data_IF_506014254707
#
_entry.id   IF_506014254707
#
_cell.length_a   1.000
_cell.length_b   1.000
_cell.length_c   1.000
_cell.angle_alpha   90.00
_cell.angle_beta   90.00
_cell.angle_gamma   90.00
#
_symmetry.space_group_name_H-M   'P 1'
#
loop_
_entity.id
_entity.type
_entity.pdbx_description
1 polymer ?
#
# COMPACT_ATOMS: atom_id res chain seq x y z
N UNK A 1 -30.05 20.07 3.14
CA UNK A 1 -30.28 19.60 4.20
C UNK A 1 -29.42 18.59 4.28
N UNK A 2 -28.96 19.24 6.31
CA UNK A 2 -27.92 18.08 6.56
C UNK A 2 -28.22 16.98 7.01
N UNK A 3 -27.50 15.84 6.20
CA UNK A 3 -27.76 14.92 6.74
C UNK A 3 -26.69 14.52 7.63
N UNK A 4 -27.38 14.20 9.26
CA UNK A 4 -26.83 13.92 9.97
C UNK A 4 -26.29 12.77 10.15
N UNK A 5 -24.81 12.69 9.93
CA UNK A 5 -23.94 11.32 9.88
C UNK A 5 -24.40 10.38 11.35
N UNK A 6 -25.41 9.33 11.38
CA UNK A 6 -25.41 8.20 12.26
C UNK A 6 -24.18 7.56 12.67
N UNK A 7 -23.95 7.63 13.78
CA UNK A 7 -22.66 6.95 14.39
C UNK A 7 -23.09 5.57 13.90
N UNK A 8 -21.37 4.79 13.17
CA UNK A 8 -21.72 4.04 13.07
C UNK A 8 -21.40 3.30 14.19
N UNK A 9 -22.35 1.66 14.14
CA UNK A 9 -22.34 0.57 15.30
C UNK A 9 -21.06 0.13 15.35
N UNK A 10 -21.07 0.47 16.97
CA UNK A 10 -19.61 -0.16 17.77
C UNK A 10 -19.58 -1.66 16.96
N UNK A 11 -18.59 -2.45 16.45
CA UNK A 11 -18.27 -3.57 16.15
C UNK A 11 -17.63 -4.05 17.62
N UNK A 12 -18.09 -5.19 18.13
CA UNK A 12 -17.25 -6.22 19.01
C UNK A 12 -16.13 -6.17 18.39
N UNK A 13 -14.70 -5.53 19.33
CA UNK A 13 -13.32 -6.56 18.74
C UNK A 13 -13.34 -7.74 18.80
N UNK A 14 -13.03 -7.96 17.49
CA UNK A 14 -12.73 -9.21 17.35
C UNK A 14 -11.53 -9.98 16.97
N UNK A 15 -9.88 -10.18 17.44
CA UNK A 15 -8.66 -10.57 17.01
C UNK A 15 -9.18 -12.46 16.63
N UNK A 16 -8.37 -12.18 15.05
CA UNK A 16 -8.71 -13.26 14.42
C UNK A 16 -7.21 -13.91 13.69
N UNK A 17 -6.71 -14.62 13.58
CA UNK A 17 -5.40 -15.16 12.59
C UNK A 17 -6.21 -15.13 11.31
N UNK A 18 -5.71 -14.31 10.33
CA UNK A 18 -6.37 -14.72 8.44
C UNK A 18 -4.94 -14.07 7.45
N UNK A 19 -5.00 -14.99 6.76
CA UNK A 19 -3.87 -14.72 5.64
C UNK A 19 -4.00 -12.96 5.13
N UNK A 20 -3.68 -11.99 4.40
CA UNK A 20 -3.45 -10.97 3.96
C UNK A 20 -4.70 -10.64 3.00
N UNK A 21 -4.90 -12.08 1.98
CA UNK A 21 -6.19 -12.11 1.20
C UNK A 21 -7.94 -12.22 2.20
N UNK A 22 -7.46 -12.55 2.88
CA UNK A 22 -8.32 -12.63 3.97
C UNK A 22 -8.57 -11.64 4.53
N UNK A 23 -7.54 -10.51 5.23
CA UNK A 23 -7.89 -9.64 5.18
C UNK A 23 -8.31 -8.35 4.59
N UNK A 24 -8.12 -8.43 3.00
CA UNK A 24 -8.62 -7.49 2.27
C UNK A 24 -9.89 -7.74 2.11
N UNK A 25 -10.54 -9.10 1.91
CA UNK A 25 -11.89 -9.23 1.90
C UNK A 25 -12.54 -8.90 3.34
N UNK A 26 -11.70 -9.02 4.48
CA UNK A 26 -12.91 -9.06 5.63
C UNK A 26 -13.26 -7.26 5.67
N UNK A 27 -11.76 -6.18 5.33
CA UNK A 27 -12.18 -4.97 5.02
C UNK A 27 -13.47 -4.50 4.32
N UNK A 28 -13.29 -5.19 2.83
CA UNK A 28 -14.95 -4.82 2.12
C UNK A 28 -15.95 -5.05 2.44
N UNK A 29 -15.92 -6.25 3.36
CA UNK A 29 -17.43 -6.71 4.31
C UNK A 29 -17.59 -6.12 5.22
N UNK A 30 -16.63 -5.24 6.21
CA UNK A 30 -16.81 -4.48 6.63
C UNK A 30 -17.22 -2.83 6.79
N UNK A 31 -16.66 -2.90 5.65
CA UNK A 31 -16.97 -1.22 5.34
C UNK A 31 -18.46 -1.18 4.55
N UNK A 32 -18.14 -1.98 3.68
CA UNK A 32 -19.90 -2.79 2.92
C UNK A 32 -21.03 -2.88 3.81
N UNK A 33 -20.84 -3.26 4.98
CA UNK A 33 -22.02 -3.50 5.73
C UNK A 33 -22.46 -2.23 6.58
N UNK A 34 -21.39 -1.06 6.68
CA UNK A 34 -21.88 0.09 7.63
C UNK A 34 -22.27 0.99 6.92
N UNK A 35 -21.76 0.72 5.46
CA UNK A 35 -21.96 2.26 4.62
C UNK A 35 -22.91 1.56 3.43
N UNK A 36 -23.89 1.54 2.76
CA UNK A 36 -24.58 1.21 2.04
C UNK A 36 -24.11 1.71 0.65
N UNK A 37 -23.49 3.03 0.76
CA UNK A 37 -22.74 4.01 -0.34
C UNK A 37 -21.84 2.99 -1.39
N UNK A 38 -20.96 1.90 -0.50
CA UNK A 38 -19.94 1.29 -0.76
C UNK A 38 -19.73 0.47 -1.85
N UNK A 39 -19.28 0.53 -3.33
CA UNK A 39 -19.34 -0.38 -4.07
C UNK A 39 -18.52 -0.98 -4.53
N UNK A 40 -18.27 -2.10 -4.78
CA UNK A 40 -16.92 -2.75 -5.15
C UNK A 40 -17.08 -3.14 -6.89
N UNK A 41 -16.32 -2.54 -7.89
CA UNK A 41 -16.04 -2.66 -9.32
C UNK A 41 -14.49 -3.46 -9.40
N UNK A 42 -14.36 -3.80 -10.52
CA UNK A 42 -13.43 -4.59 -11.25
C UNK A 42 -13.80 -5.28 -12.08
N UNK A 43 -12.70 -6.13 -12.91
CA UNK A 43 -12.49 -7.21 -13.74
C UNK A 43 -12.15 -8.29 -12.86
N UNK A 44 -13.23 -9.30 -12.90
CA UNK A 44 -13.74 -10.60 -12.07
C UNK A 44 -13.79 -10.81 -10.73
N UNK A 45 -14.04 -9.49 -9.85
CA UNK A 45 -14.30 -9.22 -8.65
C UNK A 45 -15.23 -10.12 -8.09
N UNK A 46 -16.37 -10.10 -9.38
CA UNK A 46 -17.34 -10.94 -8.47
C UNK A 46 -17.69 -12.16 -8.12
N UNK A 47 -17.99 -13.47 -9.48
CA UNK A 47 -18.31 -14.88 -8.68
C UNK A 47 -17.27 -15.39 -8.55
N UNK A 48 -16.06 -14.86 -9.38
CA UNK A 48 -14.77 -15.47 -9.25
C UNK A 48 -14.20 -14.74 -8.31
N UNK A 49 -14.44 -14.26 -7.30
CA UNK A 49 -13.79 -13.58 -6.05
C UNK A 49 -12.48 -12.68 -6.51
N UNK A 50 -12.31 -11.93 -7.34
CA UNK A 50 -10.88 -11.38 -7.97
C UNK A 50 -9.93 -12.83 -8.59
N UNK A 51 -8.86 -11.97 -9.03
CA UNK A 51 -7.74 -13.01 -9.62
C UNK A 51 -6.71 -13.74 -8.53
N UNK A 52 -6.89 -13.20 -7.75
CA UNK A 52 -5.67 -12.94 -6.64
C UNK A 52 -6.85 -13.73 -5.38
N UNK A 53 -8.00 -13.77 -5.60
CA UNK A 53 -9.17 -14.03 -4.03
C UNK A 53 -8.99 -12.78 -3.26
N UNK A 54 -9.03 -12.11 -3.67
CA UNK A 54 -9.02 -10.79 -2.72
C UNK A 54 -10.58 -10.67 -2.23
N UNK A 55 -11.29 -10.71 -3.13
CA UNK A 55 -13.09 -10.19 -2.99
C UNK A 55 -13.65 -11.46 -2.70
N UNK A 56 -13.19 -12.47 -2.17
CA UNK A 56 -13.84 -13.94 -1.77
C UNK A 56 -15.14 -13.43 -0.85
N UNK A 57 -16.22 -14.30 -0.95
CA UNK A 57 -17.72 -13.93 -0.26
C UNK A 57 -18.32 -12.56 -0.35
N UNK A 58 -17.58 -11.67 -0.94
CA UNK A 58 -18.34 -10.22 -1.06
C UNK A 58 -19.56 -10.15 -1.87
N UNK A 59 -19.57 -11.09 -3.09
CA UNK A 59 -20.42 -10.90 -4.00
C UNK A 59 -21.60 -11.29 -3.54
N UNK A 60 -21.23 -12.98 -2.78
CA UNK A 60 -22.31 -13.76 -1.76
C UNK A 60 -23.47 -12.77 -0.88
N UNK A 61 -22.52 -11.97 -0.26
CA UNK A 61 -23.01 -11.15 0.98
C UNK A 61 -23.66 -10.14 0.09
N UNK A 62 -23.57 -9.51 -0.61
CA UNK A 62 -23.89 -7.66 -0.89
C UNK A 62 -24.73 -8.21 -2.33
N UNK A 63 -24.41 -9.37 -3.21
CA UNK A 63 -25.05 -8.94 -4.94
C UNK A 63 -24.68 -8.53 -5.56
N UNK A 64 -24.83 -8.79 -6.77
CA UNK A 64 -24.10 -8.30 -7.93
C UNK A 64 -25.06 -6.59 -8.42
N UNK A 65 -25.63 -6.34 -7.62
CA UNK A 65 -25.88 -4.34 -7.58
C UNK A 65 -24.76 -3.61 -6.61
N UNK A 66 -24.06 -4.44 -5.92
CA UNK A 66 -22.84 -3.98 -5.29
C UNK A 66 -21.87 -4.07 -5.41
N UNK A 67 -21.45 -5.13 -6.31
CA UNK A 67 -20.13 -6.20 -6.60
C UNK A 67 -20.48 -6.31 -8.07
N UNK A 68 -19.86 -5.41 -8.94
CA UNK A 68 -19.94 -4.95 -9.97
C UNK A 68 -18.62 -5.39 -11.43
N UNK A 69 -18.50 -6.70 -11.66
CA UNK A 69 -18.03 -7.04 -12.96
C UNK A 69 -17.97 -6.06 -14.17
N UNK A 70 -16.47 -5.54 -14.61
CA UNK A 70 -16.26 -4.59 -15.89
C UNK A 70 -16.27 -5.54 -16.92
N UNK A 71 -15.98 -4.87 -18.27
CA UNK A 71 -15.08 -5.40 -18.81
C UNK A 71 -13.67 -4.84 -19.03
N UNK A 72 -13.17 -5.48 -19.64
CA UNK A 72 -11.82 -4.88 -20.00
C UNK A 72 -11.32 -3.72 -20.69
N UNK A 73 -11.30 -2.61 -19.61
CA UNK A 73 -11.35 -1.26 -19.88
C UNK A 73 -11.01 -0.15 -18.95
N UNK A 74 -9.60 -0.40 -18.45
CA UNK A 74 -9.55 0.04 -16.98
C UNK A 74 -9.82 1.37 -16.73
N UNK A 75 -9.48 2.60 -18.35
CA UNK A 75 -9.78 4.10 -17.94
C UNK A 75 -11.00 4.29 -17.86
N UNK A 76 -12.34 3.02 -18.75
CA UNK A 76 -13.70 3.28 -19.09
C UNK A 76 -13.87 3.37 -17.54
N UNK A 77 -13.93 2.30 -17.01
CA UNK A 77 -14.55 1.95 -15.53
C UNK A 77 -14.09 2.97 -14.27
N UNK A 78 -12.70 3.19 -14.67
CA UNK A 78 -12.18 4.65 -13.39
C UNK A 78 -13.29 5.35 -13.78
N UNK A 79 -13.48 5.75 -15.07
CA UNK A 79 -14.20 7.35 -15.22
C UNK A 79 -16.31 7.42 -15.15
N UNK A 80 -16.64 5.77 -15.15
CA UNK A 80 -17.63 5.34 -14.21
C UNK A 80 -17.47 5.41 -12.70
N UNK A 81 -16.18 4.94 -12.26
CA UNK A 81 -16.56 5.10 -10.68
C UNK A 81 -16.20 6.47 -10.25
N UNK A 82 -15.52 7.61 -11.28
CA UNK A 82 -15.45 8.99 -10.72
C UNK A 82 -16.83 9.46 -10.87
N UNK A 83 -17.47 9.06 -11.72
CA UNK A 83 -19.00 9.79 -12.00
C UNK A 83 -19.93 9.04 -10.92
N UNK A 84 -19.97 7.93 -10.43
CA UNK A 84 -19.97 7.30 -9.24
C UNK A 84 -19.97 8.07 -7.71
N UNK A 85 -18.51 8.21 -7.56
CA UNK A 85 -18.15 8.92 -6.49
C UNK A 85 -18.49 10.40 -6.10
N UNK A 86 -19.25 11.29 -7.35
CA UNK A 86 -18.97 12.52 -7.62
C UNK A 86 -20.86 12.51 -7.41
N UNK A 87 -21.31 11.64 -7.37
CA UNK A 87 -22.84 11.32 -7.14
C UNK A 87 -22.86 10.91 -5.67
N UNK A 88 -22.32 10.49 -4.99
CA UNK A 88 -22.65 10.35 -3.79
C UNK A 88 -22.41 8.54 -3.12
N UNK A 89 -21.70 8.04 -3.83
CA UNK A 89 -21.33 6.35 -3.74
C UNK A 89 -19.92 6.46 -3.59
N UNK A 90 -19.46 5.36 -2.83
CA UNK A 90 -17.83 4.99 -2.78
C UNK A 90 -17.26 4.18 -3.36
N UNK A 91 -17.06 4.29 -4.85
CA UNK A 91 -16.55 3.02 -5.42
C UNK A 91 -15.06 2.63 -4.86
N UNK A 92 -15.02 1.43 -5.29
CA UNK A 92 -13.58 0.52 -4.63
C UNK A 92 -12.92 -0.13 -5.99
N UNK A 93 -12.20 0.29 -6.47
CA UNK A 93 -11.86 -0.28 -7.87
C UNK A 93 -10.64 -1.23 -7.57
N UNK A 94 -10.75 -2.40 -8.47
CA UNK A 94 -9.65 -3.55 -8.23
C UNK A 94 -9.22 -3.30 -9.79
N UNK A 95 -8.04 -2.98 -9.77
CA UNK A 95 -6.92 -2.94 -10.79
C UNK A 95 -5.81 -4.16 -10.35
N UNK A 96 -6.70 -5.37 -11.58
CA UNK A 96 -5.91 -6.81 -11.01
C UNK A 96 -4.15 -6.88 -11.32
N UNK A 97 -3.83 -5.61 -11.98
CA UNK A 97 -2.08 -5.62 -11.67
C UNK A 97 -1.67 -4.52 -11.66
N UNK A 98 -0.71 -4.22 -10.63
CA UNK A 98 -0.39 -2.33 -10.75
C UNK A 98 0.50 -2.09 -12.38
N UNK A 99 0.66 -3.13 -12.93
CA UNK A 99 1.32 -3.20 -14.56
C UNK A 99 -0.16 -2.04 -15.16
N UNK A 100 -0.73 -2.26 -14.77
CA UNK A 100 -1.77 -2.03 -15.59
C UNK A 100 -2.78 -0.56 -15.07
N UNK A 101 -2.25 0.38 -13.73
CA UNK A 101 -2.39 1.28 -13.61
C UNK A 101 -2.15 2.49 -14.91
N UNK A 102 -1.35 2.43 -15.42
CA UNK A 102 -1.19 3.00 -17.04
C UNK A 102 -1.81 2.73 -17.50
N UNK A 103 -2.77 2.00 -18.04
CA UNK A 103 -3.75 1.72 -19.02
C UNK A 103 -4.96 2.73 -18.19
N UNK A 104 -5.08 2.88 -17.22
CA UNK A 104 -6.43 3.96 -16.88
C UNK A 104 -5.41 5.26 -16.42
N UNK A 105 -4.50 5.75 -17.26
CA UNK A 105 -3.56 6.94 -16.83
C UNK A 105 -3.94 8.34 -17.05
N UNK A 106 -5.53 8.45 -17.63
CA UNK A 106 -5.87 9.85 -18.20
C UNK A 106 -7.20 9.63 -16.35
N UNK A 107 -7.58 8.68 -16.53
CA UNK A 107 -8.41 8.81 -15.19
C UNK A 107 -7.39 8.62 -13.63
N UNK A 108 -6.34 7.97 -13.70
CA UNK A 108 -6.21 8.44 -11.97
C UNK A 108 -4.50 9.60 -12.26
N UNK A 109 -4.08 10.23 -13.27
CA UNK A 109 -3.34 11.18 -13.34
C UNK A 109 -3.86 12.67 -13.30
N UNK A 110 -5.10 12.53 -14.09
CA UNK A 110 -5.76 13.72 -14.76
C UNK A 110 -6.98 14.29 -14.17
N UNK A 111 -7.96 12.94 -13.92
CA UNK A 111 -9.47 13.24 -13.54
C UNK A 111 -9.58 13.07 -12.03
N UNK A 112 -9.42 11.95 -11.34
CA UNK A 112 -9.16 11.77 -9.76
C UNK A 112 -8.44 12.47 -8.88
N UNK A 113 -7.58 13.11 -9.09
CA UNK A 113 -6.76 14.09 -7.78
C UNK A 113 -6.87 15.58 -8.19
N UNK A 114 -7.77 16.01 -9.28
CA UNK A 114 -7.78 17.12 -9.91
C UNK A 114 -9.56 17.25 -9.74
N UNK A 115 -10.66 17.00 -9.94
CA UNK A 115 -11.74 16.62 -9.60
C UNK A 115 -12.08 17.51 -8.65
N UNK A 116 -11.63 17.52 -7.61
CA UNK A 116 -12.34 18.17 -6.48
C UNK A 116 -12.02 19.74 -6.74
N UNK A 117 -10.50 19.94 -7.12
CA UNK A 117 -10.04 21.36 -7.15
C UNK A 117 -10.55 22.17 -8.24
N UNK A 118 -10.71 21.43 -9.60
CA UNK A 118 -11.36 22.30 -10.47
C UNK A 118 -12.94 22.35 -10.09
N UNK A 119 -13.62 21.29 -9.36
CA UNK A 119 -14.92 21.72 -9.24
C UNK A 119 -15.44 22.98 -7.83
N UNK A 120 -14.09 23.61 -7.36
CA UNK A 120 -13.67 24.45 -6.29
C UNK A 120 -14.15 24.07 -5.08
N UNK A 121 -14.18 22.77 -4.97
CA UNK A 121 -14.24 22.27 -4.07
C UNK A 121 -15.94 21.51 -3.48
N UNK A 122 -16.46 21.72 -4.64
CA UNK A 122 -17.92 21.23 -4.36
C UNK A 122 -17.84 19.98 -4.18
N UNK A 123 -17.54 19.27 -4.96
CA UNK A 123 -17.23 17.24 -5.12
C UNK A 123 -16.49 17.07 -4.32
N UNK A 124 -16.62 15.76 -3.73
CA UNK A 124 -15.86 15.23 -3.22
C UNK A 124 -15.38 13.74 -4.39
N UNK A 125 -14.59 13.31 -4.09
CA UNK A 125 -14.33 11.73 -4.72
C UNK A 125 -13.81 11.12 -4.09
N UNK A 126 -14.84 10.32 -3.21
CA UNK A 126 -14.46 9.29 -2.55
C UNK A 126 -14.40 8.15 -3.33
N UNK A 127 -13.02 7.96 -3.70
CA UNK A 127 -12.68 6.74 -4.47
C UNK A 127 -11.57 5.81 -4.10
N UNK A 128 -11.62 4.67 -3.95
CA UNK A 128 -10.23 4.00 -3.73
C UNK A 128 -9.88 3.07 -4.70
N UNK A 129 -8.52 3.20 -5.04
CA UNK A 129 -8.12 1.98 -6.29
C UNK A 129 -7.29 0.92 -6.00
N UNK A 130 -7.77 -0.27 -5.91
CA UNK A 130 -6.66 -1.32 -5.36
C UNK A 130 -5.58 -1.56 -6.16
N UNK A 131 -4.20 -1.99 -6.62
CA UNK A 131 -3.75 -2.60 -7.37
C UNK A 131 -2.53 -2.92 -7.06
N UNK A 132 -2.39 -5.00 -7.48
CA UNK A 132 -1.86 -5.83 -6.91
C UNK A 132 -0.55 -5.29 -7.74
N UNK A 133 0.81 -5.61 -7.34
CA UNK A 133 1.71 -5.47 -7.69
C UNK A 133 3.05 -6.96 -7.07
N UNK A 134 4.44 -6.18 -7.49
CA UNK A 134 4.92 -6.95 -6.90
C UNK A 134 5.88 -8.50 -7.86
N UNK A 135 7.06 -8.66 -7.53
CA UNK A 135 7.39 -9.72 -7.87
C UNK A 135 7.19 -11.06 -7.06
N UNK A 136 8.15 -11.69 -7.10
CA UNK A 136 7.75 -13.42 -6.69
C UNK A 136 7.13 -14.09 -6.90
N UNK A 137 6.40 -14.19 -7.99
CA UNK A 137 5.07 -14.80 -8.47
C UNK A 137 5.69 -15.33 -9.78
N UNK A 138 6.73 -15.15 -10.46
CA UNK A 138 7.24 -15.89 -11.67
C UNK A 138 6.49 -15.08 -12.76
N UNK A 139 5.43 -14.12 -12.66
CA UNK A 139 4.68 -13.31 -13.71
C UNK A 139 5.44 -12.63 -14.89
N UNK A 140 6.80 -12.28 -14.62
CA UNK A 140 7.77 -11.70 -15.50
C UNK A 140 7.78 -10.00 -15.67
N UNK A 141 8.35 -9.40 -16.41
CA UNK A 141 8.18 -8.08 -16.59
C UNK A 141 6.71 -7.31 -16.14
N UNK A 142 6.09 -7.99 -17.46
CA UNK A 142 4.68 -6.74 -17.35
C UNK A 142 3.92 -6.59 -16.61
N UNK A 143 3.82 -7.79 -14.96
CA UNK A 143 3.39 -8.65 -14.32
C UNK A 143 3.82 -7.91 -12.85
N UNK A 144 5.04 -7.55 -12.69
CA UNK A 144 5.91 -7.61 -11.95
C UNK A 144 6.22 -6.27 -10.95
N UNK A 145 5.57 -5.07 -11.71
CA UNK A 145 6.01 -3.88 -11.10
C UNK A 145 5.32 -3.44 -9.89
N UNK A 146 5.95 -3.01 -8.68
CA UNK A 146 5.22 -2.46 -7.55
C UNK A 146 4.86 -0.83 -8.37
N UNK A 147 5.16 0.22 -9.06
CA UNK A 147 5.35 1.32 -9.64
C UNK A 147 4.88 2.48 -8.70
N UNK A 148 4.93 2.35 -7.32
CA UNK A 148 3.89 3.44 -6.11
C UNK A 148 4.96 4.83 -6.62
N UNK A 149 5.95 4.88 -6.58
CA UNK A 149 6.35 6.18 -7.43
C UNK A 149 6.02 7.18 -8.07
N UNK A 150 5.33 6.35 -9.07
CA UNK A 150 5.10 7.44 -10.24
C UNK A 150 3.80 8.21 -10.07
N UNK A 151 2.93 7.34 -8.95
CA UNK A 151 1.68 8.43 -8.38
C UNK A 151 1.80 9.24 -7.26
N UNK A 152 3.29 9.37 -6.79
CA UNK A 152 3.78 10.45 -5.38
C UNK A 152 3.58 11.73 -5.83
N UNK A 153 3.56 12.06 -6.99
CA UNK A 153 3.94 13.20 -7.90
C UNK A 153 2.33 14.20 -7.98
N UNK A 154 1.46 13.25 -7.57
CA UNK A 154 0.61 13.64 -7.93
C UNK A 154 -0.62 14.39 -7.09
N UNK A 155 -0.86 15.75 -6.74
CA UNK A 155 -1.66 16.69 -6.11
C UNK A 155 -3.04 16.58 -6.08
N UNK A 156 -3.29 16.04 -4.71
CA UNK A 156 -4.85 15.54 -4.58
C UNK A 156 -5.17 13.45 -4.78
N UNK A 157 -3.71 13.04 -4.49
CA UNK A 157 -4.07 11.82 -4.47
C UNK A 157 -3.24 11.47 -3.45
N UNK A 158 -3.98 10.69 -2.47
CA UNK A 158 -3.54 9.77 -1.78
C UNK A 158 -2.73 8.24 -1.93
N UNK A 159 -1.57 7.85 -1.32
CA UNK A 159 -1.45 6.32 -1.55
C UNK A 159 -0.97 5.52 -1.06
N UNK A 160 -1.29 4.51 -0.56
CA UNK A 160 -1.43 3.69 1.07
C UNK A 160 -0.53 2.43 0.02
N UNK A 161 0.59 1.65 1.18
CA UNK A 161 1.26 0.24 0.83
C UNK A 161 1.13 -0.49 2.18
N UNK A 162 -0.15 -1.72 1.65
CA UNK A 162 -0.18 -2.38 3.04
C UNK A 162 0.89 -3.25 2.83
N UNK A 163 1.90 -3.69 3.95
CA UNK A 163 2.86 -4.49 4.41
C UNK A 163 2.47 -5.84 4.99
N UNK A 164 1.01 -5.99 5.67
CA UNK A 164 0.87 -7.53 6.47
C UNK A 164 -1.12 -7.15 6.54
N UNK A 165 -1.45 -8.24 6.87
CA UNK A 165 -2.90 -8.61 7.10
C UNK A 165 -3.67 -7.96 7.91
N UNK A 166 -2.56 -7.30 8.95
CA UNK A 166 -3.10 -6.09 9.61
C UNK A 166 -3.26 -4.80 8.87
N UNK A 167 -2.09 -4.49 8.46
CA UNK A 167 -1.92 -2.74 7.32
C UNK A 167 -3.29 -3.22 6.34
N UNK A 168 -3.37 -4.67 5.39
CA UNK A 168 -4.35 -4.35 4.44
C UNK A 168 -5.67 -4.08 5.18
N UNK A 169 -5.86 -4.71 5.97
CA UNK A 169 -7.37 -4.39 6.49
C UNK A 169 -8.00 -2.84 7.06
N UNK A 170 -6.70 -2.50 7.66
CA UNK A 170 -6.73 -1.27 8.18
C UNK A 170 -6.41 -0.18 7.58
N UNK A 171 -5.80 -0.18 6.27
CA UNK A 171 -5.32 0.97 5.56
C UNK A 171 -6.63 0.94 4.47
N UNK A 172 -6.90 -0.28 4.19
CA UNK A 172 -8.12 -0.24 3.55
C UNK A 172 -9.13 0.30 4.05
N UNK A 173 -9.67 -0.29 5.12
CA UNK A 173 -10.99 0.76 5.45
C UNK A 173 -10.42 2.63 5.92
N UNK A 174 -9.54 2.78 6.18
CA UNK A 174 -9.26 4.07 6.11
C UNK A 174 -8.91 4.98 4.80
N UNK A 175 -9.30 3.69 3.53
CA UNK A 175 -8.83 4.58 2.19
C UNK A 175 -10.70 4.59 1.73
N UNK A 176 -10.89 4.14 2.01
CA UNK A 176 -12.73 3.77 1.66
C UNK A 176 -13.43 4.56 2.77
N UNK A 177 -12.79 5.36 3.86
CA UNK A 177 -13.99 5.99 4.37
C UNK A 177 -13.11 7.63 3.89
N UNK A 178 -12.42 7.81 3.51
CA UNK A 178 -11.30 9.35 2.91
C UNK A 178 -12.40 9.67 1.63
N UNK A 179 -12.16 11.02 1.83
CA UNK A 179 -13.31 11.98 1.04
C UNK A 179 -12.62 12.77 -0.24
N UNK A 180 -11.18 11.98 -0.44
CA UNK A 180 -10.39 12.60 -1.75
C UNK A 180 -9.88 10.94 -2.09
N UNK A 181 -9.25 10.70 -3.60
CA UNK A 181 -9.16 9.40 -4.19
C UNK A 181 -7.90 8.86 -3.48
N UNK A 182 -7.73 7.64 -3.00
CA UNK A 182 -6.61 7.06 -2.57
C UNK A 182 -6.51 5.77 -3.41
N UNK A 183 -5.43 5.39 -3.79
CA UNK A 183 -4.52 4.16 -4.80
C UNK A 183 -4.23 3.69 -3.23
N UNK A 184 -4.05 2.51 -3.04
CA UNK A 184 -3.94 1.31 -2.46
C UNK A 184 -2.90 0.46 -3.35
N UNK A 185 -1.66 0.16 -2.85
CA UNK A 185 -0.79 -0.49 -3.21
C UNK A 185 -0.81 -2.36 -2.42
N UNK A 186 -1.17 -3.38 -3.06
CA UNK A 186 -1.30 -4.78 -2.46
C UNK A 186 0.41 -5.02 -3.02
N UNK A 187 0.40 -6.23 -2.67
CA UNK A 187 1.61 -7.17 -3.21
C UNK A 187 1.52 -9.22 -2.62
N UNK A 188 1.81 -9.51 -4.18
CA UNK A 188 1.28 -10.80 -4.71
C UNK A 188 1.96 -11.27 -3.38
N UNK A 189 3.74 -11.64 -3.08
CA UNK A 189 4.16 -12.51 -2.33
C UNK A 189 3.19 -12.03 -0.81
N UNK A 190 2.64 -11.31 -0.86
CA UNK A 190 1.84 -11.11 1.00
C UNK A 190 0.43 -12.18 0.77
N UNK A 191 -0.05 -12.08 -0.15
CA UNK A 191 -1.19 -12.43 -0.23
C UNK A 191 -1.45 -13.93 0.75
N UNK A 192 -0.68 -14.94 0.74
CA UNK A 192 -0.76 -16.14 1.61
C UNK A 192 -0.38 -15.74 3.39
N UNK A 193 0.41 -14.78 3.28
CA UNK A 193 1.23 -14.56 4.52
C UNK A 193 -0.04 -14.23 5.93
N UNK A 194 0.32 -15.36 6.96
CA UNK A 194 -1.04 -14.74 8.12
C UNK A 194 -0.56 -13.85 9.09
N UNK A 195 -1.52 -13.51 9.75
CA UNK A 195 -0.89 -12.31 10.44
C UNK A 195 -2.70 -12.24 11.52
N UNK A 196 -2.02 -11.61 12.66
CA UNK A 196 -3.28 -11.31 13.46
C UNK A 196 -3.56 -10.05 13.05
N UNK A 197 -5.25 -9.79 12.94
CA UNK A 197 -6.11 -8.70 12.64
C UNK A 197 -7.32 -8.35 13.94
N UNK A 198 -7.25 -7.28 14.38
CA UNK A 198 -7.87 -6.49 15.35
C UNK A 198 -9.18 -6.32 14.18
N UNK A 199 -10.51 -6.74 14.66
CA UNK A 199 -11.59 -6.58 13.51
C UNK A 199 -12.57 -5.38 14.44
N UNK A 200 -12.24 -4.23 14.67
CA UNK A 200 -12.97 -3.17 14.98
C UNK A 200 -12.20 -1.52 14.44
N UNK A 201 -13.28 -0.70 15.57
CA UNK A 201 -12.79 0.75 14.59
C UNK A 201 -11.34 1.46 15.16
N UNK A 202 -10.40 0.22 15.98
CA UNK A 202 -9.11 1.02 16.32
C UNK A 202 -8.11 0.28 15.85
N UNK A 203 -8.65 -0.64 14.95
CA UNK A 203 -8.18 -0.89 13.98
C UNK A 203 -7.48 0.23 11.84
N UNK A 204 -8.18 0.68 12.10
CA UNK A 204 -8.31 1.99 10.62
C UNK A 204 -6.89 2.39 11.09
N UNK A 205 -6.31 2.63 9.87
CA UNK A 205 -5.35 3.42 10.10
C UNK A 205 -5.61 5.09 9.79
N UNK A 206 -4.45 5.34 10.93
CA UNK A 206 -4.23 6.95 10.54
C UNK A 206 -3.38 7.57 9.23
N UNK A 207 -4.59 8.50 8.49
CA UNK A 207 -3.92 8.68 7.03
C UNK A 207 -2.72 9.42 7.29
N UNK A 208 -1.54 9.17 6.31
CA UNK A 208 0.04 9.65 6.59
C UNK A 208 0.71 9.42 7.77
N UNK A 209 0.15 8.38 8.37
CA UNK A 209 1.15 7.55 9.71
C UNK A 209 2.06 6.64 9.30
N UNK A 210 3.23 6.02 9.56
CA UNK A 210 3.63 5.29 9.36
C UNK A 210 3.85 4.39 10.81
N UNK A 211 3.76 3.03 10.50
CA UNK A 211 4.36 2.18 11.40
C UNK A 211 5.72 2.08 12.08
N UNK A 212 6.32 1.65 13.29
CA UNK A 212 7.23 1.29 13.67
C UNK A 212 6.92 -0.36 13.79
N UNK A 213 7.41 -1.21 13.00
CA UNK A 213 6.84 -2.49 13.15
C UNK A 213 8.08 -2.97 14.07
N UNK A 214 8.97 -2.95 14.33
CA UNK A 214 10.12 -3.58 15.25
C UNK A 214 10.98 -1.99 15.87
N UNK A 215 11.22 -2.07 16.96
CA UNK A 215 11.58 -1.16 17.37
C UNK A 215 13.34 -1.57 17.45
N UNK A 216 14.24 -0.19 17.24
CA UNK A 216 15.84 -1.04 17.29
C UNK A 216 16.61 0.75 17.64
N UNK A 217 17.88 0.23 18.10
CA UNK A 217 18.93 1.35 18.34
C UNK A 217 19.62 1.92 17.35
N UNK A 218 20.19 0.48 16.82
CA UNK A 218 22.17 0.38 16.11
C UNK A 218 21.15 1.47 13.87
N UNK A 219 20.33 1.21 13.59
CA UNK A 219 19.42 1.65 12.29
C UNK A 219 18.54 1.26 12.25
N UNK A 220 18.06 2.46 11.49
CA UNK A 220 16.56 2.55 10.98
C UNK A 220 16.58 1.68 9.76
N UNK A 221 15.51 0.88 9.59
CA UNK A 221 15.12 0.39 8.12
C UNK A 221 13.61 1.35 7.37
N UNK A 222 13.90 1.03 6.71
CA UNK A 222 12.26 2.10 6.33
C UNK A 222 11.94 0.55 4.99
N UNK A 223 10.82 0.67 4.87
CA UNK A 223 9.96 -0.36 4.09
C UNK A 223 8.54 -0.19 3.55
N UNK A 224 8.65 -0.77 2.62
CA UNK A 224 6.90 -0.74 2.23
C UNK A 224 6.59 -2.04 1.77
N UNK A 225 5.22 -2.67 1.75
CA UNK A 225 4.81 -3.55 0.88
C UNK A 225 5.47 -5.09 1.28
N UNK A 226 6.11 -6.24 0.16
CA UNK A 226 7.11 -7.68 0.57
C UNK A 226 8.48 -7.15 1.06
N UNK A 227 9.22 -5.69 1.08
CA UNK A 227 10.29 -5.32 1.27
C UNK A 227 10.00 -4.76 3.24
N UNK A 228 9.13 -4.66 3.22
CA UNK A 228 8.57 -4.28 5.33
C UNK A 228 8.92 -5.82 5.71
N UNK A 229 8.15 -6.83 5.34
CA UNK A 229 8.71 -8.24 5.75
C UNK A 229 9.62 -8.64 5.95
N UNK A 230 10.62 -8.83 4.62
CA UNK A 230 11.94 -9.17 4.38
C UNK A 230 13.00 -8.70 5.38
N UNK A 231 12.83 -7.02 5.60
CA UNK A 231 13.30 -6.11 6.36
C UNK A 231 13.10 -7.16 7.89
N UNK A 232 12.08 -7.24 8.06
CA UNK A 232 11.24 -7.93 9.62
C UNK A 232 12.43 -8.94 9.95
N UNK A 233 12.06 -9.76 8.79
CA UNK A 233 13.42 -11.47 8.81
C UNK A 233 14.44 -10.81 8.99
N UNK A 234 14.75 -10.00 8.15
CA UNK A 234 16.82 -9.47 8.81
C UNK A 234 16.94 -9.05 9.60
N UNK A 235 16.05 -7.88 9.65
CA UNK A 235 16.00 -8.01 11.47
C UNK A 235 16.02 -9.49 12.48
N UNK A 236 15.12 -9.52 12.56
CA UNK A 236 15.10 -10.81 13.57
C UNK A 236 16.71 -11.52 13.46
N UNK A 237 16.96 -11.85 12.07
CA UNK A 237 18.47 -12.82 11.62
C UNK A 237 19.36 -11.95 12.73
N UNK A 238 19.66 -10.94 12.52
CA UNK A 238 20.56 -9.83 12.99
C UNK A 238 20.95 -9.49 14.49
N UNK A 239 19.65 -9.74 15.14
CA UNK A 239 19.49 -9.63 16.28
C UNK A 239 20.47 -10.90 17.57
N UNK A 240 20.52 -11.86 16.44
CA UNK A 240 21.78 -12.83 16.92
C UNK A 240 22.65 -12.43 16.97
N UNK A 241 23.35 -12.16 16.11
CA UNK A 241 24.62 -11.25 15.84
C UNK A 241 24.93 -9.65 16.39
N UNK A 242 23.63 -9.56 17.50
CA UNK A 242 24.15 -8.46 18.34
C UNK A 242 23.41 -6.87 17.44
N UNK A 243 23.14 -7.04 16.51
CA UNK A 243 22.82 -5.53 15.86
C UNK A 243 20.79 -5.84 15.96
N UNK A 244 20.64 -4.26 16.46
CA UNK A 244 19.40 -3.78 16.85
C UNK A 244 18.86 -2.85 16.25
N UNK A 245 17.88 -3.52 15.14
CA UNK A 245 17.41 -2.80 13.75
C UNK A 245 16.18 -2.23 14.38
N UNK A 246 15.96 -1.29 14.37
CA UNK A 246 14.52 -0.70 14.06
C UNK A 246 13.86 -0.87 12.03
N UNK A 247 12.97 -1.39 12.48
CA UNK A 247 12.27 -1.19 11.35
C UNK A 247 10.46 -0.68 11.20
N UNK A 248 10.65 0.37 10.05
CA UNK A 248 9.75 1.51 9.96
C UNK A 248 8.82 0.82 8.40
N UNK A 249 7.43 0.58 8.68
CA UNK A 249 6.87 0.49 7.07
C UNK A 249 5.87 1.46 7.35
N UNK A 250 5.80 2.09 6.01
CA UNK A 250 5.66 3.78 5.82
C UNK A 250 4.32 3.67 5.62
N UNK A 251 3.50 2.67 5.48
CA UNK A 251 1.97 2.21 5.01
C UNK A 251 1.58 3.14 4.17
N UNK A 252 1.73 4.98 4.39
CA UNK A 252 1.11 6.05 3.80
C UNK A 252 2.34 6.80 2.93
N UNK A 253 2.57 6.21 1.76
CA UNK A 253 3.33 6.86 0.96
C UNK A 253 2.93 8.85 0.62
N UNK A 254 1.84 8.57 0.25
CA UNK A 254 1.60 10.07 0.44
C UNK A 254 0.03 10.12 1.52
N UNK A 255 -0.32 11.07 2.11
CA UNK A 255 1.38 11.94 2.88
C UNK A 255 2.13 11.28 3.36
N UNK A 256 3.42 11.51 3.30
CA UNK A 256 4.55 10.87 3.81
C UNK A 256 4.74 11.07 5.07
N UNK A 257 4.93 9.80 6.21
CA UNK A 257 4.97 10.56 7.76
C UNK A 257 6.59 10.66 8.24
N UNK A 258 7.61 11.53 7.67
CA UNK A 258 8.77 12.63 7.73
C UNK A 258 8.81 12.44 9.02
N UNK A 259 8.20 12.42 9.89
CA UNK A 259 8.77 12.94 11.14
C UNK A 259 8.87 11.44 12.17
N UNK A 260 8.11 10.64 12.05
CA UNK A 260 8.31 9.42 12.19
C UNK A 260 9.68 8.88 12.03
N UNK A 261 10.03 8.85 10.63
CA UNK A 261 11.45 8.15 9.91
C UNK A 261 12.33 9.36 10.73
N UNK A 262 12.30 10.87 10.91
CA UNK A 262 13.28 11.73 11.30
C UNK A 262 13.37 11.15 12.63
N UNK A 263 12.62 11.23 13.78
CA UNK A 263 12.63 11.13 15.35
C UNK A 263 13.48 9.36 15.31
N UNK A 264 13.07 8.43 14.63
CA UNK A 264 14.26 7.19 14.28
C UNK A 264 15.75 7.64 13.68
N UNK A 265 15.54 8.47 12.89
CA UNK A 265 16.88 8.44 12.48
C UNK A 265 17.76 9.00 13.23
N UNK A 266 17.15 10.31 13.81
CA UNK A 266 17.54 11.41 14.83
C UNK A 266 18.58 10.48 15.87
N UNK A 267 17.88 9.33 16.40
CA UNK A 267 18.35 8.42 17.33
C UNK A 267 19.52 7.38 16.98
N UNK A 268 19.52 6.64 15.55
CA UNK A 268 20.02 5.73 15.12
C UNK A 268 21.51 6.29 14.31
N UNK A 269 20.96 7.62 13.85
CA UNK A 269 22.23 8.17 13.20
C UNK A 269 22.47 7.57 11.75
N UNK A 270 21.42 6.24 11.43
CA UNK A 270 22.03 5.21 10.16
C UNK A 270 20.49 5.35 9.63
N UNK A 271 20.76 5.14 8.63
CA UNK A 271 19.51 4.64 7.41
C UNK A 271 19.49 4.25 6.42
N UNK A 272 18.97 2.93 6.29
CA UNK A 272 18.66 2.29 4.81
C UNK A 272 17.28 2.56 4.33
N UNK A 273 17.03 2.90 3.01
CA UNK A 273 15.37 2.17 2.54
C UNK A 273 15.74 0.91 1.74
N UNK A 274 14.42 0.59 1.88
CA UNK A 274 14.46 -0.77 1.41
C UNK A 274 13.46 -0.69 0.19
N UNK A 275 13.43 -1.27 -0.87
CA UNK A 275 12.29 -0.45 -2.54
C UNK A 275 12.19 -1.70 -2.95
N UNK A 276 11.40 -2.64 -3.51
CA UNK A 276 11.14 -2.98 -4.88
C UNK A 276 10.83 -2.42 -6.14
N UNK A 277 11.41 -1.38 -6.34
CA UNK A 277 11.50 -0.25 -7.28
C UNK A 277 12.70 0.25 -7.34
N UNK A 278 13.09 0.95 -8.73
CA UNK A 278 14.49 1.29 -8.79
C UNK A 278 14.33 2.38 -8.10
N UNK A 279 15.67 2.64 -7.30
CA UNK A 279 16.14 4.21 -6.65
C UNK A 279 15.82 5.12 -7.06
N UNK A 280 16.78 5.70 -8.51
CA UNK A 280 16.21 6.64 -9.22
C UNK A 280 14.73 7.24 -9.43
N UNK A 281 14.44 8.00 -9.02
CA UNK A 281 13.09 9.10 -8.57
C UNK A 281 12.07 7.80 -7.45
N UNK A 282 13.03 7.37 -6.87
CA UNK A 282 12.19 6.35 -5.76
C UNK A 282 11.24 7.12 -4.59
N UNK A 283 10.58 6.50 -3.85
CA UNK A 283 9.89 7.07 -2.72
C UNK A 283 11.42 7.23 -1.73
N UNK A 284 12.31 6.17 -1.92
CA UNK A 284 13.22 6.39 -0.57
C UNK A 284 14.20 7.08 -0.92
N UNK A 285 14.70 7.50 -2.05
CA UNK A 285 15.17 9.02 -2.66
C UNK A 285 14.26 10.32 -2.37
N UNK A 286 13.20 10.39 -2.09
CA UNK A 286 12.33 11.29 -1.70
C UNK A 286 12.32 11.28 0.48
N UNK A 287 12.12 9.98 0.96
CA UNK A 287 12.45 9.99 2.10
C UNK A 287 14.16 10.64 2.50
N UNK A 288 15.42 10.12 1.93
CA UNK A 288 16.47 10.85 1.94
C UNK A 288 16.50 12.09 2.13
N UNK A 289 15.94 12.77 0.81
CA UNK A 289 15.93 14.05 0.24
C UNK A 289 15.49 14.99 1.75
N UNK A 290 14.06 14.09 2.07
CA UNK A 290 12.73 15.21 3.19
C UNK A 290 13.65 15.09 4.54
N UNK A 291 14.70 13.75 5.10
CA UNK A 291 15.78 14.13 6.08
C UNK A 291 16.65 15.02 6.32
N UNK A 292 17.32 14.97 4.81
CA UNK A 292 18.35 16.10 4.55
C UNK A 292 18.03 17.81 4.70
N UNK A 293 16.69 18.01 4.05
CA UNK A 293 15.81 19.11 4.24
C UNK A 293 15.67 19.83 5.59
N UNK A 294 15.57 18.33 6.29
CA UNK A 294 15.74 18.82 7.79
C UNK A 294 16.52 18.80 8.53
N UNK A 295 17.76 19.03 8.05
CA UNK A 295 18.84 18.67 8.94
C UNK A 295 19.94 18.01 9.74
N UNK A 296 19.15 16.52 9.37
CA UNK A 296 19.26 15.25 9.67
C UNK A 296 20.74 15.07 9.60
N UNK A 297 21.10 14.49 10.41
CA UNK A 297 23.01 14.46 10.04
C UNK A 297 22.93 12.77 10.35
N UNK A 298 24.18 12.32 9.53
CA UNK A 298 24.07 10.64 9.09
C UNK A 298 25.32 10.53 9.60
N UNK A 299 25.46 9.44 10.61
CA UNK A 299 26.89 8.71 10.94
C UNK A 299 27.17 8.12 9.69
N UNK A 300 27.06 7.60 9.05
CA UNK A 300 27.17 6.97 7.68
C UNK A 300 26.07 7.53 6.57
N UNK A 301 26.73 7.28 5.60
CA UNK A 301 25.60 7.91 4.36
C UNK A 301 24.22 7.11 3.89
N UNK A 302 22.53 7.21 3.82
CA UNK A 302 22.10 6.60 3.61
C UNK A 302 22.32 5.66 2.71
N UNK A 303 21.62 4.27 2.62
CA UNK A 303 21.81 3.44 1.75
C UNK A 303 20.69 3.27 1.27
N UNK A 304 20.80 2.62 -0.29
CA UNK A 304 19.34 1.83 -0.55
C UNK A 304 19.37 0.57 -1.40
N UNK A 305 18.59 0.03 -0.85
CA UNK A 305 18.71 -1.19 -1.28
C UNK A 305 17.26 -1.60 -2.20
N UNK A 306 17.40 -1.94 -3.42
CA UNK A 306 16.65 -1.46 -4.63
C UNK A 306 16.85 -2.05 -5.65
N UNK A 307 15.91 -3.02 -6.73
CA UNK A 307 16.22 -3.09 -7.91
C UNK A 307 17.15 -2.38 -8.82
N UNK A 308 17.72 -2.57 -9.48
CA UNK A 308 18.85 -2.25 -10.20
C UNK A 308 18.34 -1.66 -11.13
N UNK A 309 19.35 -0.63 -11.65
CA UNK A 309 18.68 0.63 -12.82
C UNK A 309 18.16 0.39 -14.19
N UNK A 310 18.82 -1.44 -14.59
CA UNK A 310 19.05 -1.09 -15.81
C UNK A 310 18.02 -2.47 -16.05
N UNK A 311 17.57 -3.57 -14.61
CA UNK A 311 17.46 -4.73 -15.13
C UNK A 311 15.48 -4.92 -14.96
N UNK A 312 15.22 -5.62 -15.94
CA UNK A 312 13.56 -5.52 -15.35
C UNK A 312 13.43 -6.98 -14.92
N UNK A 313 12.01 -7.07 -13.61
CA UNK A 313 12.18 -8.31 -13.49
C UNK A 313 11.54 -9.40 -14.57
N UNK A 314 12.46 -10.71 -14.51
CA UNK A 314 12.05 -11.73 -15.34
C UNK A 314 11.70 -13.10 -15.00
N UNK A 315 10.93 -13.56 -16.16
CA UNK A 315 10.10 -15.25 -15.65
C UNK A 315 10.88 -15.78 -14.92
N UNK A 316 11.97 -15.71 -15.34
CA UNK A 316 13.10 -17.30 -14.55
C UNK A 316 13.11 -17.12 -13.29
N UNK A 317 12.63 -18.19 -12.47
CA UNK A 317 12.60 -18.41 -11.11
C UNK A 317 14.20 -17.91 -10.79
N UNK A 318 15.01 -18.51 -10.49
CA UNK A 318 16.83 -17.89 -10.41
C UNK A 318 17.08 -16.63 -11.00
N UNK A 319 16.80 -15.80 -11.86
CA UNK A 319 16.88 -14.53 -12.03
C UNK A 319 15.86 -13.69 -11.56
N UNK A 320 14.74 -13.89 -11.13
CA UNK A 320 14.16 -13.29 -10.65
C UNK A 320 14.43 -12.98 -8.91
N UNK A 321 14.91 -13.98 -7.97
CA UNK A 321 15.87 -14.37 -6.96
C UNK A 321 16.63 -13.04 -7.28
N UNK A 322 17.57 -12.95 -7.88
CA UNK A 322 18.68 -12.16 -8.05
C UNK A 322 18.33 -10.96 -8.08
N UNK A 323 17.22 -10.26 -8.92
CA UNK A 323 16.65 -9.08 -8.79
C UNK A 323 15.88 -8.57 -8.06
N UNK A 324 15.42 -9.08 -7.35
CA UNK A 324 14.27 -8.35 -5.68
C UNK A 324 15.07 -8.87 -4.65
N UNK A 325 15.14 -7.78 -3.83
CA UNK A 325 15.57 -7.34 -2.53
C UNK A 325 15.26 -8.52 -1.82
N UNK A 326 16.51 -9.51 -1.60
CA UNK A 326 16.55 -10.38 -0.71
C UNK A 326 17.03 -10.66 0.75
N UNK A 327 16.20 -11.20 1.23
CA UNK A 327 16.73 -11.10 3.25
C UNK A 327 18.42 -10.64 3.43
N UNK A 328 19.20 -11.75 2.66
CA UNK A 328 20.49 -11.49 2.77
C UNK A 328 20.97 -10.39 2.44
N UNK A 329 20.38 -9.34 1.33
CA UNK A 329 20.95 -8.75 0.75
C UNK A 329 20.59 -7.00 1.60
N UNK A 330 19.40 -7.26 2.03
CA UNK A 330 18.92 -6.57 3.01
C UNK A 330 20.09 -6.76 4.38
N UNK A 331 20.51 -8.10 5.31
CA UNK A 331 20.99 -8.19 5.99
C UNK A 331 22.32 -7.64 5.96
N UNK A 332 22.97 -7.93 5.01
CA UNK A 332 24.59 -7.29 4.39
C UNK A 332 24.29 -5.74 4.55
N UNK A 333 23.53 -5.06 3.67
CA UNK A 333 23.82 -3.79 3.96
C UNK A 333 23.54 -3.22 5.17
N UNK A 334 22.97 -3.70 5.76
CA UNK A 334 22.46 -3.15 7.66
C UNK A 334 24.09 -4.06 8.05
N UNK A 335 24.62 -4.75 7.92
CA UNK A 335 25.62 -5.37 8.47
C UNK A 335 27.20 -4.30 8.19
N UNK A 336 27.20 -3.95 6.96
CA UNK A 336 28.14 -2.54 6.21
C UNK A 336 27.78 -1.52 6.83
N UNK A 337 26.36 -1.02 7.09
CA UNK A 337 26.14 0.19 7.60
C UNK A 337 26.44 0.76 8.93
N UNK A 338 26.62 -0.99 10.10
CA UNK A 338 26.97 -1.04 11.66
C UNK A 338 27.81 -0.66 12.13
N UNK A 339 28.78 -1.68 10.73
CA UNK A 339 30.34 -2.06 10.89
C UNK A 339 31.21 -0.29 10.65
#
# INVERSE_FOLDING_TARGET
MSMQTEARPAQTAQTVEMTYREAVAAALIDEMSADPTVILMGEDVGASGGVFKTNEGVVERFGESRVLNTPICENGFLGVALGMAVTGLRPVVEIMFSDFLPTAGDAIVNELPKFRFMSGGQCRVPLTVRAIGGGTGRFGTQHSATGESWYLQLPGLKVAAASSPSAAYGLLRAAIREDDPVLVFEHKGLLLRKGTVVRDESSVREVGKAAVVRAGSDVTVVATLLMADRALTAAEQLSQEGIDVEVIDLQWLRPLDVETVEKSVRRTGRLIVVEEQVHLAGWGATVISELAKRGVQFVRPPRAVSLPDDVLVPYSPTLEDQVIPSVEAIASAIRETCG
#
